data_IF_098988794459
#
_entry.id   IF_098988794459
#
_cell.length_a   1.000
_cell.length_b   1.000
_cell.length_c   1.000
_cell.angle_alpha   90.00
_cell.angle_beta   90.00
_cell.angle_gamma   90.00
#
_symmetry.space_group_name_H-M   'P 1'
#
loop_
_entity.id
_entity.type
_entity.pdbx_description
1 polymer ?
#
# COMPACT_ATOMS: atom_id res chain seq x y z
N UNK A 1 -13.29 13.91 30.83
CA UNK A 1 -12.26 14.91 29.91
C UNK A 1 -11.11 14.08 29.80
N UNK A 2 -10.44 13.43 28.85
CA UNK A 2 -9.35 13.02 28.87
C UNK A 2 -8.29 14.32 28.47
N UNK A 3 -7.15 14.36 28.94
CA UNK A 3 -5.96 15.44 28.39
C UNK A 3 -5.59 15.07 27.14
N UNK A 4 -5.62 15.34 26.07
CA UNK A 4 -4.84 15.26 24.62
C UNK A 4 -3.74 14.84 24.88
N UNK A 5 -3.52 13.20 24.55
CA UNK A 5 -2.15 12.57 24.55
C UNK A 5 -1.14 13.56 24.26
N UNK A 6 -0.20 14.24 25.24
CA UNK A 6 1.26 14.96 23.77
C UNK A 6 1.74 14.23 22.93
N UNK A 7 1.63 15.10 21.95
CA UNK A 7 1.86 14.45 20.66
C UNK A 7 3.50 14.60 20.63
N UNK A 8 3.91 12.59 21.29
CA UNK A 8 5.19 13.02 20.51
C UNK A 8 5.52 12.95 19.31
N UNK A 9 6.37 13.87 18.74
CA UNK A 9 7.46 14.28 17.83
C UNK A 9 7.63 12.71 17.71
N UNK A 10 7.60 12.20 16.13
CA UNK A 10 8.36 10.79 15.83
C UNK A 10 9.70 11.05 15.58
N UNK A 11 10.28 10.66 16.39
CA UNK A 11 11.63 10.93 16.48
C UNK A 11 12.25 9.55 15.53
N UNK A 12 13.13 9.83 14.52
CA UNK A 12 13.39 8.51 13.32
C UNK A 12 13.43 6.80 14.48
N UNK A 13 14.06 6.94 15.69
CA UNK A 13 14.22 5.72 16.70
C UNK A 13 12.91 5.23 17.12
N UNK A 14 11.59 5.51 16.52
CA UNK A 14 10.44 5.28 16.51
C UNK A 14 9.64 5.19 15.16
N UNK A 15 10.62 4.96 14.07
CA UNK A 15 9.97 5.06 13.10
C UNK A 15 9.95 3.03 12.90
N UNK A 16 9.37 2.49 12.34
CA UNK A 16 9.11 1.01 12.07
C UNK A 16 10.37 0.26 11.44
N UNK A 17 10.85 -1.40 12.06
CA UNK A 17 11.86 -1.76 11.34
C UNK A 17 11.39 -2.37 10.15
N UNK A 18 12.32 -2.47 9.28
CA UNK A 18 12.07 -3.03 7.60
C UNK A 18 13.57 -4.38 8.08
N UNK A 19 12.72 -5.89 8.58
CA UNK A 19 13.76 -6.72 8.62
C UNK A 19 13.84 -7.62 7.57
N UNK A 20 14.77 -8.22 7.12
CA UNK A 20 14.55 -9.38 5.09
C UNK A 20 14.77 -10.80 6.46
N UNK A 21 14.15 -11.39 6.12
CA UNK A 21 14.50 -12.95 6.52
C UNK A 21 15.30 -13.59 5.28
N UNK A 22 16.86 -13.70 5.93
CA UNK A 22 17.70 -13.57 4.89
C UNK A 22 17.03 -15.19 4.17
N UNK A 23 16.57 -16.16 4.60
CA UNK A 23 16.44 -17.61 3.76
C UNK A 23 15.55 -17.32 2.41
N UNK A 24 13.93 -16.84 3.11
CA UNK A 24 12.85 -16.80 1.68
C UNK A 24 12.90 -15.45 0.80
N UNK A 25 14.18 -14.55 1.53
CA UNK A 25 13.99 -13.32 1.25
C UNK A 25 12.85 -11.79 1.87
N UNK A 26 11.74 -12.60 2.34
CA UNK A 26 10.85 -11.88 2.30
C UNK A 26 11.08 -10.58 3.62
N UNK A 27 10.66 -9.66 3.15
CA UNK A 27 11.03 -8.11 4.12
C UNK A 27 9.65 -8.30 4.69
N UNK A 28 9.87 -7.74 5.94
CA UNK A 28 8.88 -7.99 6.59
C UNK A 28 9.15 -6.55 7.60
N UNK A 29 8.21 -5.37 7.58
CA UNK A 29 7.64 -4.12 8.23
C UNK A 29 6.50 -4.15 8.91
N UNK A 30 6.62 -3.59 10.23
CA UNK A 30 5.63 -2.79 10.78
C UNK A 30 4.82 -1.80 10.34
N UNK A 31 3.66 -1.83 10.45
CA UNK A 31 2.97 -0.94 9.06
C UNK A 31 2.62 0.42 10.26
N UNK A 32 3.06 0.27 11.89
CA UNK A 32 2.46 1.26 12.63
C UNK A 32 4.07 1.77 13.23
N UNK A 33 4.07 3.09 13.89
CA UNK A 33 4.74 3.55 14.78
C UNK A 33 4.56 3.04 16.18
N UNK A 34 5.04 1.95 16.91
CA UNK A 34 4.62 1.45 18.25
C UNK A 34 4.07 2.43 18.96
N UNK A 35 2.82 1.90 19.43
CA UNK A 35 2.22 2.88 20.67
C UNK A 35 2.61 1.92 21.90
N UNK A 36 3.33 2.24 22.79
CA UNK A 36 3.75 0.98 23.84
C UNK A 36 2.72 -0.03 24.51
N UNK A 37 1.28 0.20 24.56
CA UNK A 37 0.22 -0.58 24.73
C UNK A 37 -0.59 -1.54 24.29
N UNK A 38 -0.10 -2.37 23.05
CA UNK A 38 -0.23 -3.42 23.08
C UNK A 38 0.23 -4.15 22.10
N UNK A 39 0.62 -5.53 23.04
CA UNK A 39 1.26 -6.53 22.47
C UNK A 39 0.75 -8.03 22.29
N UNK A 40 -0.51 -8.25 22.33
CA UNK A 40 -1.41 -9.41 22.56
C UNK A 40 -1.49 -9.82 20.98
N UNK A 41 -1.27 -9.03 19.99
CA UNK A 41 -1.62 -10.03 18.82
C UNK A 41 -0.84 -9.04 17.98
N UNK A 42 -0.63 -10.16 17.26
CA UNK A 42 0.28 -9.72 15.99
C UNK A 42 -0.51 -10.73 14.39
N UNK A 43 -0.94 -9.54 13.86
CA UNK A 43 -1.50 -9.58 12.27
C UNK A 43 -0.17 -9.51 11.42
N UNK A 44 0.02 -10.27 10.37
CA UNK A 44 1.21 -10.99 9.55
C UNK A 44 -0.19 -10.67 8.18
N UNK A 45 0.21 -9.13 7.34
CA UNK A 45 -0.77 -9.43 5.61
C UNK A 45 0.24 -9.42 4.87
N UNK A 46 0.08 -10.20 4.04
CA UNK A 46 0.78 -11.14 3.22
C UNK A 46 0.22 -10.52 2.09
N UNK A 47 1.42 -10.27 0.93
CA UNK A 47 1.00 -10.03 -0.85
C UNK A 47 1.23 -11.61 -1.10
N UNK A 48 0.78 -11.12 -2.76
CA UNK A 48 1.02 -12.37 -3.67
C UNK A 48 2.56 -13.18 -3.98
N UNK A 49 3.45 -12.05 -3.56
CA UNK A 49 4.89 -12.65 -3.78
C UNK A 49 5.03 -13.63 -2.32
N UNK A 50 4.44 -13.45 -1.42
CA UNK A 50 4.76 -13.91 -0.55
C UNK A 50 4.25 -15.31 -0.53
N UNK A 51 3.54 -15.80 -1.22
CA UNK A 51 3.05 -17.31 -1.21
C UNK A 51 4.03 -17.80 -2.02
N UNK A 52 5.02 -17.09 -3.24
CA UNK A 52 6.03 -17.66 -4.21
C UNK A 52 7.25 -18.34 -2.76
N UNK A 53 7.16 -17.50 -1.84
CA UNK A 53 7.99 -17.34 -0.81
C UNK A 53 8.09 -19.09 -0.08
N UNK A 54 6.72 -18.99 0.65
CA UNK A 54 6.36 -20.54 0.68
C UNK A 54 6.62 -21.72 0.26
N UNK A 55 6.70 -22.32 -1.26
CA UNK A 55 6.88 -22.50 -1.77
C UNK A 55 8.34 -23.22 -1.71
N UNK A 56 9.78 -22.00 -1.82
CA UNK A 56 10.85 -22.32 -1.76
C UNK A 56 11.49 -22.13 -0.26
N UNK A 57 10.48 -21.93 0.66
CA UNK A 57 10.72 -21.48 2.21
C UNK A 57 9.28 -21.65 3.05
N UNK A 58 9.27 -23.36 3.22
CA UNK A 58 7.98 -23.67 4.05
C UNK A 58 8.00 -23.35 5.54
N UNK A 59 8.69 -23.14 6.25
CA UNK A 59 9.21 -22.43 7.50
C UNK A 59 9.21 -21.36 8.03
N UNK A 60 8.86 -20.41 6.52
CA UNK A 60 9.29 -18.95 7.17
C UNK A 60 8.13 -18.66 8.52
N UNK A 61 6.60 -19.06 8.03
CA UNK A 61 5.77 -18.27 9.50
C UNK A 61 6.73 -18.63 10.84
N UNK A 62 7.08 -20.06 10.74
CA UNK A 62 7.64 -20.63 12.40
C UNK A 62 8.94 -19.49 12.70
N UNK A 63 9.53 -19.35 11.96
CA UNK A 63 10.55 -18.79 12.08
C UNK A 63 10.05 -17.19 11.86
N UNK A 64 9.30 -16.55 11.90
CA UNK A 64 8.51 -15.25 12.08
C UNK A 64 7.86 -15.50 13.31
N UNK A 65 7.43 -16.30 13.60
CA UNK A 65 6.51 -16.69 15.02
C UNK A 65 7.75 -16.44 16.05
N UNK A 66 8.75 -17.37 16.07
CA UNK A 66 9.97 -17.02 16.40
C UNK A 66 10.78 -15.67 16.88
N UNK A 67 11.19 -14.88 15.77
CA UNK A 67 11.34 -13.66 15.52
C UNK A 67 10.45 -12.44 16.17
N UNK A 68 8.98 -12.68 15.93
CA UNK A 68 8.27 -11.45 16.50
C UNK A 68 7.85 -12.11 18.12
N UNK A 69 7.58 -13.91 18.13
CA UNK A 69 7.19 -13.94 19.19
C UNK A 69 8.00 -13.55 20.62
N UNK A 70 9.53 -13.82 20.04
CA UNK A 70 10.84 -13.69 20.97
C UNK A 70 10.76 -12.30 21.27
N UNK A 71 10.54 -11.25 20.06
CA UNK A 71 10.89 -9.70 20.72
C UNK A 71 9.33 -9.81 21.62
N UNK A 72 8.44 -10.24 21.73
CA UNK A 72 7.27 -10.20 22.68
C UNK A 72 7.56 -10.36 24.34
N UNK A 73 8.99 -10.86 24.88
CA UNK A 73 9.44 -11.33 25.87
C UNK A 73 8.84 -10.27 27.45
N UNK A 74 7.79 -9.42 27.15
CA UNK A 74 6.80 -8.85 28.18
C UNK A 74 5.51 -9.39 27.85
N UNK A 75 5.31 -10.22 26.97
CA UNK A 75 3.76 -11.03 26.59
C UNK A 75 3.95 -12.74 26.21
N UNK A 76 4.44 -12.99 27.42
CA UNK A 76 3.86 -14.89 27.01
C UNK A 76 2.57 -14.58 26.41
N UNK A 77 2.15 -15.42 25.76
CA UNK A 77 0.47 -15.46 25.12
C UNK A 77 0.31 -14.86 23.50
N UNK A 78 1.16 -13.65 23.03
CA UNK A 78 0.70 -12.87 22.12
C UNK A 78 0.36 -14.14 20.58
N UNK A 79 -0.68 -13.88 19.90
CA UNK A 79 -1.33 -14.41 19.06
C UNK A 79 -1.06 -13.66 17.78
N UNK A 80 -0.49 -14.83 17.45
CA UNK A 80 0.39 -14.68 15.63
C UNK A 80 -1.06 -14.64 14.62
N UNK A 81 -1.73 -14.25 13.96
CA UNK A 81 -2.20 -14.37 12.73
C UNK A 81 -1.99 -14.18 11.55
N UNK A 82 -2.16 -14.80 10.46
CA UNK A 82 -1.60 -14.69 9.07
C UNK A 82 -3.00 -14.12 8.40
N UNK A 83 -3.24 -12.67 7.21
CA UNK A 83 -3.93 -11.81 6.98
C UNK A 83 -3.66 -12.32 5.16
N UNK A 84 -4.74 -13.32 4.85
CA UNK A 84 -4.17 -13.60 2.82
C UNK A 84 -5.03 -12.40 2.31
N UNK A 85 -5.79 -11.64 3.14
CA UNK A 85 -6.75 -11.02 2.81
C UNK A 85 -6.35 -10.36 1.15
N UNK A 86 -5.53 -9.54 1.18
CA UNK A 86 -5.22 -8.74 -0.25
C UNK A 86 -4.85 -10.01 -1.52
N UNK A 87 -3.82 -10.85 -1.15
CA UNK A 87 -3.45 -11.85 -2.15
C UNK A 87 -5.16 -12.72 -2.47
N UNK A 88 -6.21 -12.93 -1.87
CA UNK A 88 -7.00 -13.10 -2.31
C UNK A 88 -8.43 -12.66 -2.90
N UNK A 89 -7.86 -10.98 -2.61
CA UNK A 89 -8.16 -10.30 -3.20
C UNK A 89 -7.71 -9.60 -4.99
N UNK A 90 -6.68 -10.20 -4.81
CA UNK A 90 -5.67 -9.75 -5.91
C UNK A 90 -6.68 -11.44 -7.08
N UNK A 91 -6.40 -12.49 -6.57
CA UNK A 91 -6.57 -13.84 -7.09
C UNK A 91 -8.41 -13.44 -7.54
N UNK A 92 -9.04 -13.01 -6.86
CA UNK A 92 -10.45 -12.51 -6.89
C UNK A 92 -10.54 -11.51 -7.92
N UNK A 93 -10.34 -10.38 -8.31
CA UNK A 93 -10.08 -9.52 -8.98
C UNK A 93 -9.70 -9.98 -10.43
N UNK A 94 -8.44 -10.54 -10.61
CA UNK A 94 -7.71 -11.04 -11.47
C UNK A 94 -7.90 -12.30 -12.65
N UNK A 95 -8.82 -13.55 -11.50
CA UNK A 95 -8.98 -14.58 -11.85
C UNK A 95 -10.03 -15.21 -11.25
N UNK A 96 -11.40 -14.36 -11.44
CA UNK A 96 -12.61 -14.99 -10.87
C UNK A 96 -12.81 -16.15 -10.74
N UNK A 97 -12.89 -16.90 -11.99
CA UNK A 97 -13.29 -18.47 -12.51
C UNK A 97 -12.46 -18.77 -11.47
N UNK A 98 -11.42 -18.84 -11.33
CA UNK A 98 -10.42 -19.63 -10.33
C UNK A 98 -10.04 -19.25 -9.10
N UNK A 99 -10.41 -17.98 -8.79
CA UNK A 99 -10.08 -17.64 -7.14
C UNK A 99 -9.64 -18.68 -6.25
N UNK A 100 -11.26 -19.34 -5.91
CA UNK A 100 -10.84 -20.23 -5.20
C UNK A 100 -10.17 -21.40 -4.88
N UNK A 101 -10.20 -21.92 -6.44
CA UNK A 101 -8.66 -23.13 -6.20
C UNK A 101 -7.81 -22.49 -5.88
N UNK A 102 -6.99 -20.94 -6.06
CA UNK A 102 -6.26 -20.69 -5.72
C UNK A 102 -5.46 -20.33 -4.06
N UNK A 103 -7.00 -19.57 -3.80
CA UNK A 103 -7.13 -19.42 -2.09
C UNK A 103 -6.98 -20.74 -1.73
N UNK A 104 -7.91 -21.96 -2.10
CA UNK A 104 -7.72 -23.22 -1.34
C UNK A 104 -5.67 -23.78 -1.25
N UNK A 105 -5.53 -23.96 -2.47
CA UNK A 105 -4.27 -24.21 -2.54
C UNK A 105 -3.53 -23.58 -1.97
N UNK A 106 -3.47 -22.23 -1.58
CA UNK A 106 -2.85 -21.48 -0.80
C UNK A 106 -2.80 -21.93 1.12
N UNK A 107 -4.51 -22.16 1.51
CA UNK A 107 -4.71 -22.22 2.54
C UNK A 107 -4.25 -23.74 3.38
N UNK A 108 -4.02 -24.88 2.40
CA UNK A 108 -3.72 -26.00 2.22
C UNK A 108 -2.20 -26.14 2.42
N UNK A 109 -1.09 -25.51 1.60
CA UNK A 109 0.02 -25.20 1.59
C UNK A 109 0.66 -26.06 3.07
N UNK A 110 1.84 -26.89 3.12
CA UNK A 110 2.59 -27.44 4.47
C UNK A 110 2.81 -26.48 5.05
N UNK A 111 3.38 -25.41 4.72
CA UNK A 111 3.87 -23.86 5.59
C UNK A 111 3.12 -23.24 5.87
N UNK A 112 1.76 -23.25 5.69
CA UNK A 112 0.63 -22.79 6.81
C UNK A 112 -0.06 -23.71 7.38
N UNK A 113 0.03 -25.36 7.30
CA UNK A 113 -1.04 -25.94 7.35
C UNK A 113 -1.45 -26.16 9.07
N UNK A 114 -2.92 -26.09 9.42
CA UNK A 114 -3.51 -25.99 10.29
C UNK A 114 -3.05 -24.49 11.29
N UNK A 115 -2.76 -23.14 10.40
CA UNK A 115 -3.02 -21.95 10.38
C UNK A 115 -4.54 -21.50 10.57
N UNK A 116 -5.12 -21.77 9.61
CA UNK A 116 -6.16 -21.84 8.86
C UNK A 116 -7.44 -22.87 8.95
N UNK A 117 -8.50 -22.40 9.88
CA UNK A 117 -9.74 -23.23 9.93
C UNK A 117 -10.01 -24.10 8.58
N UNK A 118 -11.09 -25.11 8.27
CA UNK A 118 -11.79 -25.78 7.11
C UNK A 118 -12.74 -24.49 6.90
N UNK A 119 -12.52 -24.03 5.41
CA UNK A 119 -13.38 -23.69 4.53
C UNK A 119 -12.89 -22.08 4.81
N UNK A 120 -11.62 -21.68 5.61
CA UNK A 120 -11.49 -20.10 5.40
C UNK A 120 -11.45 -19.57 4.28
N UNK A 121 -10.72 -20.30 3.34
CA UNK A 121 -10.45 -19.60 1.51
C UNK A 121 -11.68 -19.35 1.24
N UNK A 122 -13.18 -19.86 1.54
CA UNK A 122 -14.75 -19.75 0.83
C UNK A 122 -14.92 -18.49 1.76
N UNK A 123 -14.95 -18.60 3.20
CA UNK A 123 -15.39 -17.24 4.17
C UNK A 123 -14.87 -15.98 3.77
N UNK A 124 -13.34 -15.97 3.79
CA UNK A 124 -12.81 -14.78 2.93
C UNK A 124 -13.30 -14.01 1.68
N UNK A 125 -13.41 -15.40 0.81
CA UNK A 125 -14.15 -14.91 -0.70
C UNK A 125 -15.41 -14.32 -0.79
N UNK A 126 -16.22 -14.59 0.20
CA UNK A 126 -17.78 -14.10 0.73
C UNK A 126 -17.71 -12.96 1.00
N UNK A 127 -16.39 -12.46 2.12
CA UNK A 127 -16.55 -11.60 2.50
C UNK A 127 -15.93 -10.42 1.77
N UNK A 128 -15.13 -10.52 1.07
CA UNK A 128 -13.98 -10.11 -0.58
C UNK A 128 -15.67 -9.33 -1.24
N UNK A 129 -16.69 -10.59 -1.60
CA UNK A 129 -17.68 -10.08 -2.37
C UNK A 129 -18.47 -9.40 -1.65
N UNK A 130 -18.98 -9.47 -0.45
CA UNK A 130 -19.94 -8.28 0.37
C UNK A 130 -19.37 -6.91 0.16
N UNK A 131 -17.51 -6.94 0.43
CA UNK A 131 -16.96 -5.82 0.24
C UNK A 131 -16.43 -5.16 -1.00
N UNK A 132 -16.87 -5.64 -2.23
CA UNK A 132 -16.33 -5.84 -3.57
C UNK A 132 -16.56 -4.15 -4.24
N UNK A 133 -17.52 -3.24 -3.57
CA UNK A 133 -17.37 -2.29 -4.53
C UNK A 133 -16.49 -1.50 -3.66
N UNK A 134 -16.42 -1.30 -2.19
CA UNK A 134 -15.20 -0.67 -2.14
C UNK A 134 -13.91 -1.01 -2.13
N UNK A 135 -13.52 -2.13 -2.23
CA UNK A 135 -12.43 -2.83 -2.84
C UNK A 135 -12.11 -2.07 -4.34
N UNK A 136 -13.01 -2.53 -5.32
CA UNK A 136 -13.06 -1.62 -7.02
C UNK A 136 -12.58 -0.24 -6.71
N UNK A 137 -13.67 0.63 -5.98
CA UNK A 137 -13.54 1.95 -5.70
C UNK A 137 -11.94 2.28 -5.28
N UNK A 138 -11.35 1.72 -4.65
CA UNK A 138 -9.93 2.15 -3.78
C UNK A 138 -9.22 1.64 -4.64
N UNK A 139 -9.11 0.50 -5.37
CA UNK A 139 -8.22 -0.07 -6.88
C UNK A 139 -8.33 1.08 -7.81
N UNK A 140 -9.73 1.30 -8.60
CA UNK A 140 -9.94 2.05 -9.47
C UNK A 140 -8.93 3.63 -9.02
N UNK A 141 -9.38 4.30 -7.98
CA UNK A 141 -8.56 5.17 -7.44
C UNK A 141 -6.57 5.07 -7.26
N UNK A 142 -6.18 4.32 -7.18
CA UNK A 142 -4.96 3.69 -7.40
C UNK A 142 -4.71 3.95 -8.98
N UNK A 143 -5.52 3.33 -9.48
CA UNK A 143 -5.29 2.94 -10.99
C UNK A 143 -5.09 4.20 -11.78
N UNK A 144 -6.06 5.30 -11.49
CA UNK A 144 -6.20 6.87 -12.04
C UNK A 144 -4.97 7.19 -11.43
N UNK A 145 -4.29 7.53 -10.05
CA UNK A 145 -3.36 8.06 -9.75
C UNK A 145 -1.46 7.51 -10.53
N UNK A 146 -1.97 6.14 -10.81
CA UNK A 146 -0.66 5.65 -11.30
C UNK A 146 -0.36 5.80 -12.45
N UNK A 147 -1.35 5.84 -13.60
CA UNK A 147 -1.50 6.04 -14.96
C UNK A 147 -0.84 8.02 -14.95
N UNK A 148 -1.42 8.61 -13.89
CA UNK A 148 -1.05 10.48 -14.17
C UNK A 148 0.61 10.24 -13.48
N UNK A 149 0.20 9.54 -12.79
CA UNK A 149 2.25 9.49 -12.12
C UNK A 149 3.36 9.33 -13.28
N UNK A 150 2.74 8.17 -13.37
CA UNK A 150 3.44 7.71 -15.01
C UNK A 150 4.20 8.91 -15.99
N UNK A 151 2.68 9.36 -16.41
CA UNK A 151 2.59 10.25 -17.34
C UNK A 151 3.41 11.96 -16.88
N UNK A 152 3.31 12.18 -15.78
CA UNK A 152 4.07 13.02 -15.74
C UNK A 152 5.46 12.58 -15.19
N UNK A 153 5.82 11.56 -14.82
CA UNK A 153 7.40 11.33 -14.90
C UNK A 153 8.02 10.78 -16.01
N UNK A 154 7.38 10.79 -17.06
CA UNK A 154 7.61 10.27 -18.05
C UNK A 154 7.77 11.47 -19.22
N UNK A 155 7.00 12.56 -19.43
CA UNK A 155 7.47 13.74 -20.22
C UNK A 155 8.25 14.43 -19.66
N UNK A 156 8.89 15.55 -20.58
CA UNK A 156 10.23 16.55 -21.16
C UNK A 156 9.80 17.60 -20.41
N UNK A 157 9.05 17.75 -19.43
CA UNK A 157 8.75 19.22 -18.29
C UNK A 157 9.43 19.25 -17.38
N UNK A 158 10.06 20.49 -17.44
CA UNK A 158 11.09 20.66 -16.13
C UNK A 158 10.56 20.27 -14.98
N UNK A 159 11.37 20.25 -14.15
CA UNK A 159 10.98 19.59 -12.89
C UNK A 159 9.93 20.44 -12.00
N UNK A 160 10.32 21.85 -12.02
CA UNK A 160 8.40 22.42 -11.66
C UNK A 160 7.47 22.45 -11.89
N UNK A 161 7.31 22.17 -13.26
CA UNK A 161 6.16 21.86 -14.01
C UNK A 161 5.54 20.48 -13.43
N UNK A 162 6.94 19.47 -13.49
CA UNK A 162 6.22 18.55 -13.06
C UNK A 162 5.57 18.38 -11.48
N UNK A 163 6.46 18.78 -10.46
CA UNK A 163 5.55 19.18 -9.21
C UNK A 163 4.70 19.87 -9.30
N UNK A 164 4.02 21.14 -9.97
CA UNK A 164 3.15 22.09 -10.04
C UNK A 164 1.74 21.19 -10.76
N UNK A 165 2.20 20.18 -11.62
CA UNK A 165 0.88 19.45 -12.19
C UNK A 165 0.28 18.38 -11.40
N UNK A 166 1.42 17.86 -10.83
CA UNK A 166 1.19 16.82 -10.12
C UNK A 166 0.34 17.80 -8.42
N UNK A 167 0.34 18.88 -7.87
CA UNK A 167 0.28 19.14 -6.69
C UNK A 167 -1.12 19.90 -7.69
N UNK A 168 -1.55 20.41 -8.19
CA UNK A 168 -2.15 20.83 -9.03
C UNK A 168 -3.69 19.75 -9.25
N UNK A 169 -3.15 18.78 -9.62
CA UNK A 169 -3.97 16.96 -9.81
C UNK A 169 -4.41 16.72 -8.06
N UNK A 170 -3.79 16.76 -7.17
CA UNK A 170 -4.49 16.89 -6.05
C UNK A 170 -5.03 18.05 -5.36
N UNK A 171 -5.12 19.39 -5.74
CA UNK A 171 -6.15 20.25 -5.53
C UNK A 171 -7.28 20.16 -5.84
N UNK A 172 -7.44 19.86 -7.11
CA UNK A 172 -8.47 19.15 -7.59
C UNK A 172 -9.80 18.65 -6.56
N UNK A 173 -10.83 18.65 -6.99
CA UNK A 173 -12.24 17.96 -6.00
C UNK A 173 -11.93 16.17 -6.34
N UNK A 174 -11.12 15.54 -5.64
CA UNK A 174 -10.84 14.03 -6.51
C UNK A 174 -10.67 14.09 -4.95
N UNK A 175 -10.57 12.07 -4.59
CA UNK A 175 -10.34 11.62 -3.41
C UNK A 175 -8.72 11.93 -2.94
N UNK A 176 -8.32 12.14 -2.02
CA UNK A 176 -6.57 12.19 -1.77
C UNK A 176 -6.11 11.36 -1.24
N UNK A 177 -5.26 10.47 -1.44
CA UNK A 177 -3.88 9.00 -1.33
C UNK A 177 -2.88 9.95 -0.54
N UNK A 178 -2.52 10.39 0.51
CA UNK A 178 -1.51 10.71 0.72
C UNK A 178 -0.47 10.04 0.69
N UNK A 179 -0.49 8.86 0.67
CA UNK A 179 1.14 7.93 0.60
C UNK A 179 1.22 8.28 -0.67
N UNK A 180 0.25 8.31 -1.72
CA UNK A 180 0.44 8.09 -3.22
C UNK A 180 1.14 9.61 -3.15
N UNK A 181 0.80 10.67 -3.36
CA UNK A 181 1.29 11.85 -3.28
C UNK A 181 2.44 12.24 -2.73
N UNK A 182 2.75 11.75 -1.28
CA UNK A 182 4.14 11.40 -1.20
C UNK A 182 5.03 10.91 -1.98
N UNK A 183 4.57 9.68 -2.63
CA UNK A 183 5.36 8.94 -3.38
C UNK A 183 5.63 9.63 -4.59
N UNK A 184 4.85 10.38 -5.52
CA UNK A 184 4.57 10.50 -6.91
C UNK A 184 6.00 12.00 -6.59
N UNK A 185 5.85 12.97 -5.89
CA UNK A 185 6.87 13.87 -5.44
C UNK A 185 8.17 13.26 -5.10
N UNK A 186 8.57 12.04 -4.12
CA UNK A 186 9.21 11.50 -4.29
C UNK A 186 10.29 11.36 -5.55
N UNK A 187 9.61 10.72 -6.63
CA UNK A 187 9.86 10.11 -7.73
C UNK A 187 10.44 11.67 -8.56
N UNK A 188 9.51 12.37 -8.29
CA UNK A 188 10.05 13.59 -9.13
C UNK A 188 10.91 14.11 -8.61
N UNK A 189 11.06 14.20 -7.58
CA UNK A 189 12.70 14.56 -6.96
C UNK A 189 13.71 13.55 -7.09
N UNK A 190 13.59 12.45 -6.98
CA UNK A 190 14.92 11.19 -7.59
C UNK A 190 14.83 11.28 -8.57
N UNK A 191 14.03 11.84 -10.05
CA UNK A 191 14.19 11.74 -11.18
C UNK A 191 15.76 13.07 -11.56
N UNK A 192 15.77 13.75 -10.86
CA UNK A 192 16.45 15.30 -10.88
C UNK A 192 17.29 14.89 -10.47
N UNK A 193 17.26 14.35 -8.89
CA UNK A 193 18.94 14.17 -7.96
C UNK A 193 19.22 12.85 -8.27
N UNK A 194 20.40 12.13 -8.35
CA UNK A 194 20.94 11.13 -8.66
C UNK A 194 21.44 10.93 -7.10
N UNK A 195 21.58 11.84 -6.16
CA UNK A 195 22.27 11.45 -4.69
C UNK A 195 21.21 11.44 -4.29
N UNK A 196 20.16 11.30 -4.28
CA UNK A 196 18.97 10.87 -3.49
C UNK A 196 18.85 9.67 -3.66
N UNK A 197 19.51 8.81 -2.76
CA UNK A 197 19.53 7.28 -2.77
C UNK A 197 19.44 6.61 -1.25
N UNK A 198 18.48 5.30 -1.19
CA UNK A 198 18.30 4.86 -0.04
C UNK A 198 19.77 4.34 1.04
N UNK A 199 19.43 4.51 2.22
CA UNK A 199 21.21 4.72 3.34
C UNK A 199 21.21 2.73 2.91
N UNK A 200 20.28 2.08 3.11
CA UNK A 200 20.46 0.79 3.49
C UNK A 200 21.15 -0.10 2.24
N UNK A 201 20.52 0.54 0.96
CA UNK A 201 21.34 -0.62 -0.02
C UNK A 201 21.28 -0.04 -1.06
N UNK A 202 22.06 1.55 -1.16
CA UNK A 202 22.86 2.66 -1.90
C UNK A 202 21.66 2.40 -3.24
N UNK A 203 20.83 2.51 -2.98
CA UNK A 203 19.72 2.25 -4.46
C UNK A 203 19.43 4.14 -4.87
N UNK A 204 19.09 3.99 -6.14
CA UNK A 204 18.43 5.65 -6.41
C UNK A 204 16.82 5.64 -6.38
N UNK A 205 17.00 6.64 -6.26
CA UNK A 205 14.87 6.68 -5.78
C UNK A 205 14.42 6.87 -7.39
N UNK A 206 15.16 7.23 -8.20
CA UNK A 206 15.07 7.23 -9.51
C UNK A 206 15.07 5.72 -9.64
N UNK A 207 15.63 5.17 -9.54
CA UNK A 207 15.83 3.35 -10.11
C UNK A 207 14.86 2.28 -9.49
N UNK A 208 13.80 3.24 -8.60
CA UNK A 208 12.82 2.88 -7.64
C UNK A 208 11.43 3.10 -8.69
N UNK A 209 11.39 4.31 -9.17
CA UNK A 209 10.67 5.25 -10.01
C UNK A 209 10.32 4.30 -10.94
N UNK A 210 11.39 4.50 -12.09
CA UNK A 210 11.44 3.41 -12.92
C UNK A 210 11.08 2.40 -12.73
N UNK A 211 11.21 1.39 -12.22
CA UNK A 211 11.23 -0.23 -11.93
C UNK A 211 9.38 0.03 -11.63
N UNK A 212 8.98 0.70 -11.06
CA UNK A 212 7.75 0.93 -10.39
C UNK A 212 6.87 1.80 -11.40
N UNK A 213 7.34 2.69 -12.06
CA UNK A 213 6.20 3.43 -13.07
C UNK A 213 6.31 2.59 -14.61
N UNK A 214 7.35 1.55 -14.68
CA UNK A 214 8.11 0.98 -16.32
C UNK A 214 6.45 -0.13 -16.36
N UNK A 215 6.13 -0.87 -17.02
CA UNK A 215 5.88 -2.01 -17.06
C UNK A 215 6.98 -3.00 -17.68
N UNK A 216 6.76 -4.06 -17.23
CA UNK A 216 7.98 -4.88 -17.44
C UNK A 216 7.72 -5.82 -18.85
N UNK A 217 8.59 -6.80 -19.25
CA UNK A 217 8.62 -6.89 -20.49
C UNK A 217 7.21 -7.89 -20.82
N UNK A 218 6.39 -8.62 -20.03
CA UNK A 218 5.38 -9.09 -19.61
C UNK A 218 3.83 -8.70 -19.50
N UNK A 219 4.28 -6.77 -19.15
CA UNK A 219 3.03 -6.24 -18.84
C UNK A 219 3.00 -5.39 -20.51
N UNK A 220 4.23 -4.58 -21.20
CA UNK A 220 4.25 -3.90 -22.02
C UNK A 220 3.24 -3.49 -22.79
N UNK A 221 2.14 -5.03 -23.07
CA UNK A 221 0.80 -4.90 -23.71
C UNK A 221 -0.61 -5.37 -23.24
N UNK A 222 0.02 -5.27 -21.75
CA UNK A 222 -1.33 -5.49 -20.74
C UNK A 222 -1.03 -4.67 -19.49
N UNK A 223 -1.59 -3.15 -20.16
CA UNK A 223 -1.48 -2.04 -18.71
C UNK A 223 -2.62 -2.43 -17.77
N UNK A 224 -3.28 -3.50 -17.59
CA UNK A 224 -4.44 -3.88 -16.64
C UNK A 224 -3.38 -4.84 -15.48
N UNK A 225 -2.23 -5.86 -16.27
CA UNK A 225 -1.55 -6.21 -15.50
C UNK A 225 -0.50 -5.74 -14.93
N UNK A 226 -0.06 -4.74 -15.37
CA UNK A 226 1.14 -3.65 -14.76
C UNK A 226 0.25 -2.89 -13.69
N UNK A 227 -0.65 -2.43 -14.09
CA UNK A 227 -1.48 -1.30 -12.89
C UNK A 227 -1.88 -2.32 -11.61
N UNK A 228 -2.42 -3.76 -12.10
CA UNK A 228 -2.50 -4.18 -10.72
C UNK A 228 -1.27 -4.89 -9.62
N UNK A 229 -0.33 -5.40 -10.67
CA UNK A 229 0.68 -5.55 -9.79
C UNK A 229 1.04 -3.78 -8.46
N UNK A 230 1.35 -3.35 -9.15
CA UNK A 230 1.70 -1.96 -8.67
C UNK A 230 0.52 -1.57 -7.41
N UNK A 231 -0.87 -1.60 -7.90
CA UNK A 231 -1.83 -1.51 -6.78
C UNK A 231 -1.72 -2.43 -5.65
N UNK A 232 -1.10 -3.83 -5.83
CA UNK A 232 -1.38 -5.01 -4.72
C UNK A 232 -0.13 -4.66 -4.28
N UNK A 233 1.11 -4.14 -4.73
CA UNK A 233 1.89 -3.90 -3.94
C UNK A 233 1.91 -2.64 -2.55
N UNK A 234 0.97 -1.91 -3.21
CA UNK A 234 0.72 -0.89 -2.33
C UNK A 234 -0.47 -0.72 -1.17
N UNK A 235 -1.75 -1.48 -2.09
CA UNK A 235 -2.58 -1.77 -1.02
C UNK A 235 -2.86 -2.46 0.99
N UNK A 236 -1.85 -3.66 0.38
CA UNK A 236 -1.64 -4.02 1.88
C UNK A 236 -1.37 -2.45 2.93
N UNK A 237 -0.13 -2.18 2.34
CA UNK A 237 0.03 -0.83 3.33
C UNK A 237 -1.13 0.41 3.72
N UNK A 238 -1.89 0.54 2.44
CA UNK A 238 -2.94 1.70 2.13
C UNK A 238 -3.88 1.22 3.43
N UNK A 239 -4.48 0.23 3.41
CA UNK A 239 -5.29 -0.46 4.23
C UNK A 239 -4.88 -0.91 5.56
N UNK A 240 -3.81 -0.78 6.21
CA UNK A 240 -3.43 -1.35 7.17
C UNK A 240 -4.24 -0.58 8.53
N UNK A 241 -4.61 0.61 8.71
CA UNK A 241 -5.27 1.53 9.32
C UNK A 241 -6.76 1.06 9.59
N UNK A 242 -7.17 -0.16 8.45
CA UNK A 242 -8.83 -0.43 8.90
C UNK A 242 -8.80 -1.44 9.13
N UNK A 243 -7.59 -2.90 9.25
CA UNK A 243 -6.85 -3.86 9.71
C UNK A 243 -6.71 -3.99 11.17
N UNK A 244 -7.02 -2.85 11.44
CA UNK A 244 -6.00 -2.34 12.86
C UNK A 244 -7.48 -1.40 13.91
N UNK A 245 -8.64 -1.58 13.31
CA UNK A 245 -9.83 -0.82 13.66
C UNK A 245 -10.91 -1.43 14.28
N UNK A 246 -11.00 -1.99 15.67
CA UNK A 246 -11.95 -2.92 16.18
C UNK A 246 -14.22 -2.86 15.46
N UNK A 247 -14.09 -1.27 15.51
CA UNK A 247 -15.56 -0.79 15.02
C UNK A 247 -15.63 -1.03 13.80
N UNK A 248 -14.63 -1.99 12.91
CA UNK A 248 -14.44 -1.99 11.20
C UNK A 248 -13.79 -3.82 11.32
N UNK A 249 -14.28 -4.51 12.56
CA UNK A 249 -14.25 -5.80 12.36
C UNK A 249 -12.37 -5.96 12.72
N UNK A 250 -12.03 -5.04 12.70
CA UNK A 250 -10.21 -5.06 12.92
C UNK A 250 -10.19 -5.65 14.12
N UNK A 251 -8.44 -5.90 14.04
CA UNK A 251 -8.14 -6.98 15.30
C UNK A 251 -6.87 -5.73 16.44
N UNK A 252 -7.22 -5.01 16.97
CA UNK A 252 -6.06 -4.37 17.64
C UNK A 252 -4.81 -5.16 18.28
N UNK A 253 -3.26 -4.47 17.56
CA UNK A 253 -2.46 -4.99 17.52
C UNK A 253 -1.34 -5.00 16.72
N UNK A 254 0.09 -5.23 16.99
CA UNK A 254 0.89 -4.55 15.86
C UNK A 254 0.80 -5.80 14.35
N UNK A 255 0.65 -4.73 13.43
CA UNK A 255 0.36 -5.05 11.97
C UNK A 255 2.06 -4.99 11.65
N UNK A 256 1.80 -6.18 10.37
CA UNK A 256 2.98 -6.30 9.45
C UNK A 256 2.88 -6.56 8.40
N UNK A 257 2.96 -6.08 7.62
CA UNK A 257 3.25 -6.24 5.89
C UNK A 257 4.31 -7.11 5.53
N UNK A 258 4.10 -7.76 4.88
CA UNK A 258 5.29 -8.90 4.12
C UNK A 258 5.24 -8.64 3.16
N UNK A 259 6.71 -8.84 2.22
CA UNK A 259 6.50 -8.75 0.74
C UNK A 259 7.58 -9.56 0.37
N UNK A 260 8.00 -10.38 -0.69
CA UNK A 260 9.17 -10.81 -1.41
C UNK A 260 9.28 -9.52 -2.24
N UNK A 261 8.63 -8.69 -2.86
CA UNK A 261 8.91 -7.67 -3.77
C UNK A 261 9.81 -6.58 -2.92
N UNK A 262 11.19 -6.42 -3.89
CA UNK A 262 12.43 -5.60 -3.41
C UNK A 262 12.02 -4.17 -3.35
N UNK A 263 11.10 -3.79 -4.34
CA UNK A 263 10.64 -2.14 -4.02
C UNK A 263 10.17 -2.04 -3.24
N UNK A 264 8.99 -2.98 -2.90
CA UNK A 264 8.11 -2.39 -1.85
C UNK A 264 9.07 -2.63 -0.07
N UNK A 265 9.89 -3.85 -0.49
CA UNK A 265 10.49 -3.72 0.95
C UNK A 265 11.58 -2.91 1.19
N UNK A 266 12.74 -2.35 0.31
CA UNK A 266 13.57 -2.28 -0.01
C UNK A 266 13.24 -0.32 0.44
N UNK A 267 12.06 0.12 -0.60
CA UNK A 267 12.23 1.36 -0.39
C UNK A 267 10.35 1.56 0.18
N UNK A 268 9.51 1.15 -0.48
CA UNK A 268 8.37 1.84 0.28
C UNK A 268 7.90 1.72 1.78
N UNK A 269 8.15 0.56 2.26
CA UNK A 269 7.89 0.10 4.01
C UNK A 269 8.82 0.97 4.42
N UNK A 270 10.35 1.39 4.14
CA UNK A 270 11.16 2.34 4.64
C UNK A 270 11.11 3.48 5.20
N UNK A 271 10.13 4.01 3.82
CA UNK A 271 9.76 5.52 3.78
C UNK A 271 8.38 5.57 4.50
N UNK A 272 7.35 5.21 4.50
CA UNK A 272 6.22 5.11 5.03
C UNK A 272 6.09 3.98 5.93
N UNK A 273 5.23 4.95 7.10
CA UNK A 273 4.77 3.86 8.39
C UNK A 273 3.09 5.06 8.82
N UNK A 274 2.55 4.27 9.09
CA UNK A 274 1.17 4.80 9.99
C UNK A 274 1.71 5.37 11.61
N UNK A 275 1.04 6.78 11.92
CA UNK A 275 0.67 6.97 13.23
C UNK A 275 -0.45 7.18 13.57
N UNK A 276 -0.70 6.57 14.97
CA UNK A 276 -1.71 6.78 15.71
C UNK A 276 -2.44 5.07 16.56
N UNK A 277 -3.49 6.19 17.40
CA UNK A 277 -3.90 5.27 18.53
C UNK A 277 -5.00 4.42 17.90
N UNK A 278 -4.49 2.96 18.86
CA UNK A 278 -5.89 1.59 18.27
C UNK A 278 -7.32 2.06 18.32
N UNK A 279 -7.60 3.35 18.70
CA UNK A 279 -9.05 3.57 19.56
C UNK A 279 -9.88 3.90 18.67
N UNK A 280 -10.99 3.90 19.14
CA UNK A 280 -12.17 3.70 18.34
C UNK A 280 -12.32 5.33 18.15
N UNK A 281 -12.27 5.88 16.71
CA UNK A 281 -12.27 7.43 16.25
C UNK A 281 -11.00 8.17 15.87
N UNK A 282 -9.63 7.70 16.45
CA UNK A 282 -8.44 8.31 16.10
C UNK A 282 -8.06 7.99 15.02
N UNK A 283 -7.62 9.31 14.25
CA UNK A 283 -7.22 9.30 12.80
C UNK A 283 -5.68 8.88 12.70
N UNK A 284 -5.61 7.47 12.41
CA UNK A 284 -4.38 6.77 11.46
C UNK A 284 -3.66 8.18 10.90
N UNK A 285 -2.34 8.60 11.04
CA UNK A 285 -1.77 9.72 9.96
C UNK A 285 -0.95 8.95 9.21
N UNK A 286 -0.20 9.10 7.67
CA UNK A 286 0.54 8.87 7.88
C UNK A 286 1.83 9.25 8.40
N UNK A 287 3.22 8.63 8.64
CA UNK A 287 4.45 9.35 9.05
C UNK A 287 5.44 8.69 7.65
N UNK A 288 6.58 9.80 7.43
CA UNK A 288 7.52 9.60 6.10
C UNK A 288 8.93 9.84 7.15
N UNK A 289 9.35 8.46 7.10
CA UNK A 289 10.97 8.74 7.30
C UNK A 289 11.97 8.69 5.74
N UNK A 290 12.10 10.09 6.01
CA UNK A 290 13.33 10.44 5.23
C UNK A 290 14.32 10.41 5.35
N UNK A 291 14.85 10.62 6.53
CA UNK A 291 16.11 9.79 6.90
C UNK A 291 16.72 8.72 6.59
N UNK A 292 15.43 7.66 5.79
CA UNK A 292 16.18 6.20 5.34
C UNK A 292 16.93 6.91 3.97
N UNK A 293 16.89 8.36 3.91
CA UNK A 293 17.38 8.63 2.28
C UNK A 293 18.57 9.32 2.62
N UNK A 294 19.89 9.35 1.98
CA UNK A 294 21.02 10.08 1.44
C UNK A 294 20.01 10.96 0.44
N UNK A 295 20.29 12.14 0.55
CA UNK A 295 19.69 14.15 -0.18
C UNK A 295 20.44 14.84 0.15
N UNK A 296 20.63 15.63 -0.26
CA UNK A 296 20.84 17.47 -0.13
C UNK A 296 19.48 17.96 0.18
N UNK A 297 19.40 18.52 1.29
CA UNK A 297 18.32 18.86 1.60
C UNK A 297 17.61 20.19 0.94
N UNK A 298 16.82 19.62 0.09
CA UNK A 298 15.93 19.96 -0.90
C UNK A 298 14.70 20.90 -0.14
N UNK A 299 15.10 22.23 0.35
CA UNK A 299 13.99 22.83 1.25
C UNK A 299 12.76 22.89 0.57
N UNK A 300 12.96 22.71 -0.83
CA UNK A 300 11.11 22.72 -1.42
C UNK A 300 10.70 21.47 -1.34
N UNK A 301 11.56 20.46 -1.08
CA UNK A 301 11.09 18.86 -1.36
C UNK A 301 10.27 18.75 -0.05
N UNK A 302 10.86 19.68 1.23
CA UNK A 302 10.22 19.50 2.75
C UNK A 302 9.07 20.40 2.85
N UNK A 303 8.84 21.42 2.00
CA UNK A 303 7.89 22.23 1.86
C UNK A 303 6.36 21.65 1.35
N UNK A 304 7.07 21.22 -0.42
CA UNK A 304 5.59 21.06 -1.07
C UNK A 304 5.38 19.36 -0.56
N UNK A 305 6.76 18.68 -0.24
CA UNK A 305 6.07 17.16 0.03
C UNK A 305 5.26 17.07 1.12
N UNK A 306 5.63 17.67 2.28
CA UNK A 306 5.23 17.77 3.64
C UNK A 306 4.15 18.47 4.02
N UNK A 307 3.73 19.45 3.11
CA UNK A 307 2.53 20.60 3.19
C UNK A 307 1.05 20.10 2.19
N UNK A 308 0.95 18.87 2.60
CA UNK A 308 -0.16 18.45 1.39
C UNK A 308 -1.68 19.06 1.92
N UNK A 309 -2.59 18.92 0.82
CA UNK A 309 -4.01 19.48 0.34
C UNK A 309 -4.65 19.15 1.42
N UNK A 310 -5.48 19.92 2.55
CA UNK A 310 -5.77 18.93 3.70
C UNK A 310 -6.95 18.17 3.37
N UNK A 311 -7.15 17.37 4.52
CA UNK A 311 -8.15 16.29 4.21
C UNK A 311 -9.54 17.24 4.30
N UNK A 312 -10.57 16.98 3.24
CA UNK A 312 -12.06 16.95 2.77
C UNK A 312 -12.68 16.48 3.47
N UNK A 313 -13.94 16.64 4.45
CA UNK A 313 -15.03 16.42 4.94
C UNK A 313 -15.82 15.43 3.33
N UNK A 314 -15.61 14.64 3.64
CA UNK A 314 -16.80 13.66 2.89
C UNK A 314 -17.96 12.94 2.80
N UNK A 315 -19.79 13.58 2.43
CA UNK A 315 -20.80 12.74 2.29
C UNK A 315 -20.70 11.49 1.35
N UNK A 316 -21.32 10.55 1.57
CA UNK A 316 -21.74 9.49 0.12
C UNK A 316 -21.38 10.38 -0.63
N UNK A 317 -22.96 10.99 -1.50
CA UNK A 317 -22.71 12.24 -2.56
C UNK A 317 -21.62 12.66 -2.97
N UNK A 318 -20.41 13.28 -2.21
CA UNK A 318 -19.32 14.11 -2.56
C UNK A 318 -18.43 12.91 -2.38
N UNK A 319 -18.44 11.77 -2.12
CA UNK A 319 -17.49 10.29 -2.84
C UNK A 319 -17.99 10.01 -4.12
N UNK A 320 -18.48 10.38 -4.31
CA UNK A 320 -19.16 9.13 -5.95
C UNK A 320 -19.11 10.78 -7.00
N UNK A 321 -19.31 11.80 -6.32
CA UNK A 321 -19.02 13.09 -7.53
C UNK A 321 -17.30 13.15 -7.57
N UNK A 322 -16.32 12.80 -6.52
CA UNK A 322 -14.72 13.20 -6.65
C UNK A 322 -14.41 11.44 -7.11
N UNK A 323 -15.04 10.43 -7.16
CA UNK A 323 -14.66 9.69 -8.15
C UNK A 323 -14.77 9.85 -9.52
N UNK A 324 -15.69 10.12 -10.28
CA UNK A 324 -16.23 10.98 -11.33
C UNK A 324 -15.09 11.56 -11.83
N UNK A 325 -15.19 12.30 -10.78
CA UNK A 325 -13.87 14.36 -11.43
C UNK A 325 -12.58 13.65 -11.62
N UNK A 326 -12.52 12.22 -10.37
CA UNK A 326 -11.07 11.51 -10.79
C UNK A 326 -10.78 10.85 -12.56
N UNK A 327 -11.46 10.48 -12.68
CA UNK A 327 -11.48 9.89 -14.12
C UNK A 327 -10.76 11.09 -15.18
N UNK A 328 -12.03 12.04 -15.02
CA UNK A 328 -12.49 13.51 -16.00
C UNK A 328 -10.73 14.12 -16.09
N UNK A 329 -10.59 14.64 -14.56
CA UNK A 329 -8.92 15.07 -14.80
C UNK A 329 -7.80 14.04 -14.95
N UNK A 330 -7.57 12.79 -14.79
CA UNK A 330 -6.98 11.90 -14.98
C UNK A 330 -7.13 11.73 -16.78
N UNK A 331 -7.98 11.67 -16.88
CA UNK A 331 -7.63 11.76 -18.75
C UNK A 331 -7.29 13.08 -19.66
N UNK A 332 -7.70 13.95 -19.10
CA UNK A 332 -7.48 15.52 -19.10
C UNK A 332 -5.75 15.60 -19.16
N UNK A 333 -5.35 14.45 -18.59
CA UNK A 333 -3.67 14.44 -18.01
C UNK A 333 -2.89 13.32 -18.82
N UNK A 334 -3.81 13.00 -19.85
CA UNK A 334 -2.92 11.59 -20.27
C UNK A 334 -3.10 12.27 -21.95
N UNK A 335 -1.98 11.59 -22.68
CA UNK A 335 -2.27 11.59 -23.95
C UNK A 335 -3.22 9.98 -24.94
N UNK A 336 -3.94 10.63 -25.61
CA UNK A 336 -4.89 9.54 -26.21
C UNK A 336 -4.90 8.07 -26.44
N UNK A 337 -3.48 7.74 -26.35
CA UNK A 337 -3.14 6.47 -26.08
C UNK A 337 -3.33 5.49 -24.62
N UNK A 338 -2.81 6.92 -23.98
CA UNK A 338 -2.80 5.97 -21.91
C UNK A 338 -4.21 6.41 -21.40
N UNK A 339 -4.87 7.67 -22.39
CA UNK A 339 -6.76 7.41 -21.88
C UNK A 339 -7.19 6.05 -22.29
N UNK A 340 -6.45 5.48 -22.90
CA UNK A 340 -7.25 3.95 -23.95
C UNK A 340 -6.52 3.24 -22.69
N UNK A 341 -5.36 3.17 -22.45
CA UNK A 341 -4.72 2.23 -21.41
C UNK A 341 -5.52 2.22 -20.34
N UNK A 342 -5.48 3.49 -19.48
CA UNK A 342 -6.39 4.01 -18.47
C UNK A 342 -7.72 2.99 -18.30
N UNK A 343 -8.53 3.55 -19.60
CA UNK A 343 -10.27 2.88 -19.68
C UNK A 343 -10.07 1.79 -19.38
N UNK A 344 -9.36 0.93 -20.56
CA UNK A 344 -9.00 -0.53 -20.31
C UNK A 344 -8.43 -1.11 -19.48
N UNK A 345 -7.92 -0.19 -18.53
CA UNK A 345 -7.28 -0.87 -16.94
C UNK A 345 -8.45 -0.95 -15.76
N UNK A 346 -9.63 0.26 -15.96
CA UNK A 346 -10.07 0.64 -15.49
C UNK A 346 -11.53 -0.63 -15.36
N UNK A 347 -11.56 -0.80 -16.67
CA UNK A 347 -12.68 -1.61 -16.95
C UNK A 347 -12.41 -3.31 -16.72
N UNK A 348 -11.08 -3.37 -16.81
CA UNK A 348 -10.69 -4.99 -16.52
C UNK A 348 -10.81 -5.14 -14.91
N UNK A 349 -10.75 -3.73 -14.09
CA UNK A 349 -11.18 -3.97 -12.65
C UNK A 349 -12.99 -4.13 -12.15
N UNK A 350 -13.38 -3.84 -13.67
CA UNK A 350 -15.04 -3.30 -13.26
C UNK A 350 -15.33 -2.16 -12.31
N UNK A 351 -14.65 -1.04 -12.70
CA UNK A 351 -14.48 0.11 -11.66
C UNK A 351 -15.83 0.74 -11.85
N UNK A 352 -16.59 0.50 -13.21
CA UNK A 352 -17.42 1.73 -14.03
C UNK A 352 -19.02 0.65 -13.62
N UNK A 353 -18.69 -0.74 -13.08
CA UNK A 353 -20.27 -1.40 -12.24
C UNK A 353 -20.44 -0.98 -11.15
N UNK A 354 -19.26 0.19 -10.38
CA UNK A 354 -19.42 0.75 -8.87
C UNK A 354 -20.81 1.70 -8.87
N UNK A 355 -21.40 1.70 -7.92
CA UNK A 355 -22.18 2.87 -7.71
C UNK A 355 -21.95 4.41 -7.42
N UNK A 356 -20.65 4.52 -6.45
CA UNK A 356 -20.13 5.59 -6.56
C UNK A 356 -19.48 6.21 -8.10
N UNK A 357 -19.42 5.41 -9.30
CA UNK A 357 -18.93 5.92 -10.07
C UNK A 357 -20.12 6.21 -11.11
N UNK A 358 -21.53 5.30 -11.19
CA UNK A 358 -22.29 5.50 -11.80
C UNK A 358 -23.71 6.31 -11.81
N UNK A 359 -24.18 6.91 -10.42
CA UNK A 359 -25.03 7.00 -9.66
C UNK A 359 -25.27 8.69 -9.91
#
# INVERSE_FOLDING_TARGET
MLKPSVGVAATHELFPCVIKDVESGVYVAECQVPVIESLGHVQLVIDNNVMGALKESPLLFARLGWLLGGACRSAIGATLTINPFFVIAEQYLSNPDNALAKIEAFTQHAGVFGTFTPDHGKTLLAEIRQNEQALRSQVGTLVCYFFVMREIYRQTHTHEERIRRWVSYFQEDVPRLMLVYVMGMLFFFGREDEKMRFKTTDRPVRAWADAFLTPRKKEVDDPASWVRNRVFDLLPFLMAPTLNWETHGGIPGRLFVLSKDKDVGECLLRIFAWHGDQKANSLWKLQTNLECLHFEAHTQFQSTALSPPEARPTTPGDRALRMRRLIDVSLGLLPAREQGELLAALNAFRWFDSPDVTG
#
